data_IF_493514536889
#
_entry.id   IF_493514536889
#
_cell.length_a   1.000
_cell.length_b   1.000
_cell.length_c   1.000
_cell.angle_alpha   90.00
_cell.angle_beta   90.00
_cell.angle_gamma   90.00
#
_symmetry.space_group_name_H-M   'P 1'
#
loop_
_entity.id
_entity.type
_entity.pdbx_description
1 polymer ?
#
# COMPACT_ATOMS: atom_id res chain seq x y z
N UNK A 1 -5.85 7.92 6.37
CA UNK A 1 -6.91 7.17 5.34
C UNK A 1 -6.63 5.80 5.63
N UNK A 2 -8.37 5.45 5.59
CA UNK A 2 -8.57 3.69 5.50
C UNK A 2 -8.69 3.04 4.52
N UNK A 3 -7.48 1.96 4.70
CA UNK A 3 -7.25 0.99 3.25
C UNK A 3 -7.91 -0.17 3.60
N UNK A 4 -8.50 -1.32 2.87
CA UNK A 4 -8.63 -2.21 3.07
C UNK A 4 -8.06 -3.24 1.79
N UNK A 5 -7.19 -3.69 2.68
CA UNK A 5 -6.26 -4.92 1.67
C UNK A 5 -6.95 -6.12 1.61
N UNK A 6 -7.38 -6.44 -0.07
CA UNK A 6 -7.97 -7.74 0.00
C UNK A 6 -7.02 -8.41 -0.30
N UNK A 7 -7.94 -10.53 0.31
CA UNK A 7 -6.82 -11.24 0.22
C UNK A 7 -6.07 -11.82 -1.38
N UNK A 8 -5.17 -12.11 -1.67
CA UNK A 8 -4.54 -12.64 -2.67
C UNK A 8 -3.96 -11.57 -3.80
N UNK A 9 -3.11 -11.92 -4.91
CA UNK A 9 -3.14 -10.90 -5.88
C UNK A 9 -4.28 -10.15 -6.33
N UNK A 10 -3.72 -8.57 -6.64
CA UNK A 10 -4.54 -7.68 -7.29
C UNK A 10 -4.72 -8.34 -8.80
N UNK A 11 -6.10 -8.82 -9.23
CA UNK A 11 -6.50 -9.05 -10.39
C UNK A 11 -7.40 -7.77 -11.31
N UNK A 12 -7.08 -7.64 -12.41
CA UNK A 12 -7.88 -6.69 -13.04
C UNK A 12 -9.29 -7.76 -13.29
N UNK A 13 -10.14 -6.95 -13.01
CA UNK A 13 -11.60 -7.17 -13.38
C UNK A 13 -11.56 -7.61 -15.35
N UNK A 14 -12.27 -8.38 -15.74
CA UNK A 14 -12.11 -8.87 -16.86
C UNK A 14 -13.13 -7.85 -17.70
N UNK A 15 -12.33 -7.17 -18.68
CA UNK A 15 -12.80 -5.87 -19.66
C UNK A 15 -12.86 -4.24 -18.75
N UNK A 16 -12.19 -4.16 -18.36
CA UNK A 16 -11.89 -2.98 -17.30
C UNK A 16 -10.80 -2.11 -18.04
N UNK A 17 -11.62 -1.05 -18.77
CA UNK A 17 -11.01 -0.09 -19.27
C UNK A 17 -9.74 0.45 -18.56
N UNK A 18 -8.38 -0.02 -18.96
CA UNK A 18 -7.07 0.65 -18.09
C UNK A 18 -7.41 2.07 -18.45
N UNK A 19 -7.73 2.85 -19.35
CA UNK A 19 -7.02 4.22 -20.08
C UNK A 19 -8.19 5.10 -19.07
N UNK A 20 -9.51 4.53 -18.87
CA UNK A 20 -10.89 5.26 -18.22
C UNK A 20 -10.19 5.08 -16.30
N UNK A 21 -9.92 3.22 -16.04
CA UNK A 21 -9.86 3.94 -14.45
C UNK A 21 -8.70 4.70 -14.26
N UNK A 22 -6.93 4.32 -15.12
CA UNK A 22 -5.76 4.98 -14.88
C UNK A 22 -6.45 6.50 -14.92
N UNK A 23 -7.31 7.39 -15.79
CA UNK A 23 -7.93 8.47 -15.73
C UNK A 23 -8.80 9.02 -14.42
N UNK A 24 -9.46 7.77 -13.79
CA UNK A 24 -9.98 8.13 -13.02
C UNK A 24 -9.35 8.03 -11.44
N UNK A 25 -8.35 7.22 -11.11
CA UNK A 25 -7.30 6.93 -10.23
C UNK A 25 -6.54 8.60 -10.24
N UNK A 26 -6.43 9.13 -11.80
CA UNK A 26 -5.21 10.51 -11.10
C UNK A 26 -6.58 11.65 -10.76
N UNK A 27 -7.69 11.54 -11.39
CA UNK A 27 -8.76 12.35 -10.86
C UNK A 27 -8.71 12.62 -9.29
N UNK A 28 -9.62 11.30 -8.73
CA UNK A 28 -9.05 11.13 -6.90
C UNK A 28 -8.70 11.15 -6.37
N UNK A 29 -6.93 10.78 -7.11
CA UNK A 29 -5.79 10.40 -6.28
C UNK A 29 -4.89 10.71 -7.28
N UNK A 30 -4.61 12.41 -6.97
CA UNK A 30 -3.38 13.10 -8.18
C UNK A 30 -1.49 12.12 -7.79
N UNK A 31 -1.22 11.96 -8.59
CA UNK A 31 0.08 11.35 -8.20
C UNK A 31 0.08 10.28 -7.81
N UNK A 32 -0.81 9.49 -7.11
CA UNK A 32 -0.51 8.17 -6.46
C UNK A 32 0.05 7.36 -7.57
N UNK A 33 -0.27 7.01 -9.06
CA UNK A 33 0.15 5.90 -9.69
C UNK A 33 1.83 6.46 -10.20
N UNK A 34 2.38 7.67 -9.95
CA UNK A 34 3.72 8.02 -9.97
C UNK A 34 4.63 7.39 -9.08
N UNK A 35 4.30 7.25 -7.51
CA UNK A 35 4.65 6.70 -6.38
C UNK A 35 5.08 4.89 -6.32
N UNK A 36 4.12 4.73 -7.57
CA UNK A 36 4.06 3.07 -8.05
C UNK A 36 5.13 2.57 -8.79
N UNK A 37 5.74 1.92 -8.10
CA UNK A 37 6.67 0.68 -9.24
C UNK A 37 6.16 -0.01 -10.54
N UNK A 38 6.88 -0.04 -11.46
CA UNK A 38 6.17 -0.47 -13.00
C UNK A 38 7.06 -2.09 -12.33
N UNK A 39 6.52 -3.07 -12.23
CA UNK A 39 7.40 -4.39 -12.68
C UNK A 39 7.46 -4.50 -11.18
N UNK A 40 7.15 -4.02 -10.39
CA UNK A 40 7.30 -4.56 -9.05
C UNK A 40 5.85 -4.83 -7.95
N UNK A 41 5.02 -5.51 -7.92
CA UNK A 41 3.48 -5.29 -7.57
C UNK A 41 3.43 -5.07 -6.21
N UNK A 42 2.20 -3.59 -6.21
CA UNK A 42 2.19 -2.76 -4.82
C UNK A 42 3.73 -2.70 -4.20
N UNK A 43 4.77 -2.89 -4.97
CA UNK A 43 6.11 -2.02 -4.14
C UNK A 43 5.92 -0.51 -4.67
N UNK A 44 5.95 0.41 -3.73
CA UNK A 44 5.81 1.98 -3.88
C UNK A 44 6.61 2.87 -2.63
N UNK A 45 6.81 3.84 -2.68
CA UNK A 45 7.88 4.57 -2.16
C UNK A 45 6.64 6.33 -2.21
N UNK A 46 6.86 6.63 -0.89
CA UNK A 46 6.75 8.36 -0.75
C UNK A 46 7.61 8.96 0.10
N UNK A 47 7.44 10.50 -0.15
CA UNK A 47 8.39 11.91 0.29
C UNK A 47 7.74 11.85 1.93
N UNK A 48 7.34 10.72 2.82
CA UNK A 48 6.65 11.17 4.19
C UNK A 48 6.85 9.82 5.04
N UNK A 49 6.43 10.52 6.13
CA UNK A 49 6.63 9.60 7.51
C UNK A 49 5.18 8.99 7.63
N UNK A 50 4.95 8.16 7.41
CA UNK A 50 3.73 7.08 7.75
C UNK A 50 3.19 6.16 8.77
N UNK A 51 2.30 6.80 9.73
CA UNK A 51 1.67 5.67 10.80
C UNK A 51 0.71 4.73 10.44
N UNK A 52 1.11 3.43 10.28
CA UNK A 52 -0.08 2.68 10.07
C UNK A 52 -0.64 1.35 10.66
N UNK A 53 -1.71 1.74 11.39
CA UNK A 53 -2.43 0.87 12.29
C UNK A 53 -3.20 -0.60 11.92
N UNK A 54 -2.55 -1.89 11.77
CA UNK A 54 -3.60 -2.68 11.79
C UNK A 54 -4.87 -2.80 12.39
N UNK A 55 -6.08 -2.44 12.15
CA UNK A 55 -7.64 -2.26 12.42
C UNK A 55 -8.04 -3.90 12.67
N UNK A 56 -7.79 -4.55 11.76
CA UNK A 56 -8.65 -5.60 11.88
C UNK A 56 -7.73 -6.90 10.96
N UNK A 57 -7.67 -8.03 10.81
CA UNK A 57 -7.27 -8.68 9.90
C UNK A 57 -5.91 -9.29 10.24
N UNK A 58 -5.07 -9.48 9.28
CA UNK A 58 -3.49 -10.13 9.32
C UNK A 58 -3.03 -8.92 7.53
N UNK A 59 -1.38 -8.54 7.16
CA UNK A 59 -1.18 -8.19 6.52
C UNK A 59 0.88 -8.58 6.34
N UNK A 60 1.20 -8.67 5.25
CA UNK A 60 2.44 -8.68 5.04
C UNK A 60 3.11 -7.50 4.95
N UNK A 61 3.79 -6.93 5.31
CA UNK A 61 4.55 -5.73 5.06
C UNK A 61 5.98 -5.68 4.49
N UNK A 62 6.32 -6.04 3.60
CA UNK A 62 7.09 -6.44 2.61
C UNK A 62 8.20 -5.26 2.19
N UNK A 63 9.24 -5.12 2.60
CA UNK A 63 10.50 -4.13 2.46
C UNK A 63 11.30 -4.74 1.23
N UNK A 64 12.64 -3.99 1.10
CA UNK A 64 13.71 -4.08 0.25
C UNK A 64 14.36 -5.17 0.77
N UNK A 65 14.75 -6.14 -0.66
CA UNK A 65 15.76 -7.36 -0.40
C UNK A 65 14.42 -8.57 -0.04
N UNK A 66 13.37 -8.11 -0.08
CA UNK A 66 12.21 -9.23 -0.02
C UNK A 66 12.45 -9.66 1.86
N UNK A 67 12.77 -8.48 2.59
CA UNK A 67 12.02 -8.57 4.08
C UNK A 67 10.71 -9.12 4.07
N UNK A 68 10.25 -9.11 4.80
CA UNK A 68 8.90 -9.01 5.60
C UNK A 68 8.55 -9.47 6.60
N UNK A 69 7.49 -8.88 7.17
CA UNK A 69 6.73 -9.12 8.49
C UNK A 69 5.30 -8.60 8.37
N UNK A 70 5.12 -10.10 9.22
CA UNK A 70 3.40 -10.05 9.32
C UNK A 70 3.05 -9.57 10.46
N UNK A 71 2.23 -8.30 10.12
CA UNK A 71 1.21 -7.60 11.27
C UNK A 71 -0.31 -7.99 11.22
N UNK A 72 -0.59 -8.03 12.58
CA UNK A 72 -2.05 -8.31 13.08
C UNK A 72 -2.38 -7.41 13.87
N UNK A 73 -3.72 -7.15 13.68
CA UNK A 73 -4.85 -6.48 14.63
C UNK A 73 -4.34 -5.49 15.62
N UNK A 74 -3.79 -4.43 15.99
CA UNK A 74 -3.21 -3.69 16.95
C UNK A 74 -1.74 -3.30 16.60
N UNK A 75 -0.80 -4.56 15.63
CA UNK A 75 0.21 -3.30 15.36
C UNK A 75 0.37 -2.31 14.37
N UNK A 76 1.33 -1.47 14.79
CA UNK A 76 1.79 -0.37 14.49
C UNK A 76 2.83 -0.14 13.61
N UNK A 77 2.83 -0.13 12.67
CA UNK A 77 4.13 0.08 11.71
C UNK A 77 4.57 1.76 11.79
N UNK A 78 5.90 2.20 11.79
CA UNK A 78 6.39 3.60 11.73
C UNK A 78 7.02 3.65 10.17
N UNK A 79 6.41 3.84 9.01
CA UNK A 79 7.11 3.99 7.58
C UNK A 79 7.98 5.43 7.26
N UNK A 80 8.89 5.19 7.83
CA UNK A 80 9.85 6.21 7.18
C UNK A 80 10.62 6.34 6.06
N UNK A 81 9.50 6.80 5.06
CA UNK A 81 9.81 7.12 3.48
C UNK A 81 10.47 5.95 2.95
N UNK A 82 10.14 4.71 3.29
CA UNK A 82 10.86 3.39 3.14
C UNK A 82 9.82 2.60 1.84
N UNK A 83 10.77 1.95 0.88
CA UNK A 83 10.42 1.69 -0.24
C UNK A 83 9.89 0.29 -0.02
N UNK A 84 7.90 -0.09 0.06
CA UNK A 84 7.41 -1.07 0.48
C UNK A 84 6.38 -1.83 -0.27
N UNK A 85 6.04 -2.70 -0.14
CA UNK A 85 4.24 -3.24 -0.43
C UNK A 85 3.60 -3.88 0.92
N UNK A 86 2.42 -4.15 0.79
CA UNK A 86 1.06 -4.48 1.35
C UNK A 86 0.76 -5.87 0.91
N UNK A 87 0.65 -7.13 1.23
CA UNK A 87 0.55 -8.36 1.08
C UNK A 87 -0.34 -8.94 2.01
N UNK A 88 -1.93 -9.26 1.19
CA UNK A 88 -2.82 -10.20 2.33
C UNK A 88 -2.81 -11.65 1.74
N UNK A 89 -1.76 -12.52 2.53
CA UNK A 89 -2.05 -14.32 2.07
C UNK A 89 -3.01 -14.76 3.14
N UNK A 90 -4.26 -14.20 3.48
CA UNK A 90 -5.08 -14.60 4.37
C UNK A 90 -6.02 -14.77 3.86
N UNK A 91 -7.39 -15.07 4.09
CA UNK A 91 -8.60 -15.87 3.60
C UNK A 91 -9.76 -14.35 3.81
N UNK A 92 -9.21 -13.27 4.03
CA UNK A 92 -10.14 -12.18 4.35
C UNK A 92 -9.70 -11.03 4.28
N UNK A 93 -10.61 -10.16 4.21
CA UNK A 93 -9.99 -8.48 4.06
C UNK A 93 -8.97 -8.12 5.33
N UNK A 94 -7.81 -7.11 5.37
CA UNK A 94 -7.91 -6.67 6.31
C UNK A 94 -7.54 -5.26 5.81
N UNK A 95 -7.84 -4.42 7.52
CA UNK A 95 -7.90 -3.11 7.53
C UNK A 95 -6.94 -2.39 8.00
N UNK A 96 -6.47 -1.51 7.21
CA UNK A 96 -5.39 -0.59 7.87
C UNK A 96 -5.84 0.98 8.05
N UNK A 97 -5.30 1.57 9.20
CA UNK A 97 -5.55 2.88 8.71
C UNK A 97 -3.77 3.76 8.62
N UNK A 98 -4.03 4.32 7.80
CA UNK A 98 -2.69 5.66 7.62
C UNK A 98 -3.03 6.72 7.99
N UNK A 99 -2.16 7.43 8.27
CA UNK A 99 -1.97 8.86 8.72
C UNK A 99 -0.17 9.02 7.86
N UNK A 100 -0.11 9.78 6.97
CA UNK A 100 0.53 10.19 5.98
C UNK A 100 1.02 11.82 6.70
N UNK A 101 2.24 11.74 6.97
CA UNK A 101 2.67 13.44 6.82
C UNK A 101 3.85 13.70 5.64
N UNK A 102 3.74 14.52 4.73
CA UNK A 102 4.58 14.68 3.67
C UNK A 102 5.85 15.63 4.42
N UNK A 103 6.94 14.61 3.89
CA UNK A 103 8.10 14.70 4.83
C UNK A 103 9.74 15.14 3.58
N UNK A 104 9.92 16.06 3.36
CA UNK A 104 11.44 15.58 2.78
C UNK A 104 12.54 14.85 3.27
N UNK A 105 13.16 14.38 2.25
CA UNK A 105 14.47 13.60 2.75
C UNK A 105 15.70 13.84 3.46
N UNK A 106 15.64 13.56 4.09
CA UNK A 106 17.55 13.79 4.68
C UNK A 106 18.57 13.24 3.75
N UNK A 107 19.43 14.61 3.39
CA UNK A 107 20.17 13.79 2.03
C UNK A 107 21.14 12.85 2.56
#
# INVERSE_FOLDING_TARGET
MINTVAPGELVPAPGLDRAAALAELERLMPGAMAAVEAGAPGMHRTDSLDYVLVVSGEVTLELDGGERTVLRAGDVVVQNGTRHAWHNHGTGPCTIVGVAIGADRAR
#
